data_IF_185216736905
#
_entry.id   IF_185216736905
#
_cell.length_a   1.000
_cell.length_b   1.000
_cell.length_c   1.000
_cell.angle_alpha   90.00
_cell.angle_beta   90.00
_cell.angle_gamma   90.00
#
_symmetry.space_group_name_H-M   'P 1'
#
loop_
_entity.id
_entity.type
_entity.pdbx_description
1 polymer ?
#
# COMPACT_ATOMS: atom_id res chain seq x y z
N UNK A 1 -2.37 -41.31 -18.58
CA UNK A 1 -3.83 -40.69 -18.53
C UNK A 1 -4.88 -41.77 -18.59
N UNK A 2 -5.49 -41.44 -17.41
CA UNK A 2 -6.79 -42.53 -16.71
C UNK A 2 -7.50 -41.84 -17.13
N UNK A 3 -8.33 -42.15 -17.48
CA UNK A 3 -9.94 -42.13 -17.39
C UNK A 3 -11.14 -41.36 -16.95
N UNK A 4 -10.71 -41.31 -15.42
CA UNK A 4 -11.34 -41.48 -14.27
C UNK A 4 -11.65 -40.20 -14.20
N UNK A 5 -10.74 -38.95 -14.12
CA UNK A 5 -10.89 -37.91 -14.01
C UNK A 5 -11.99 -36.58 -14.26
N UNK A 6 -11.79 -36.63 -15.78
CA UNK A 6 -12.90 -36.10 -15.98
C UNK A 6 -14.77 -36.53 -16.12
N UNK A 7 -15.17 -37.21 -15.02
CA UNK A 7 -15.98 -36.95 -14.59
C UNK A 7 -16.40 -36.70 -13.07
N UNK A 8 -15.05 -36.05 -12.66
CA UNK A 8 -15.44 -35.51 -11.36
C UNK A 8 -15.44 -33.87 -11.40
N UNK A 9 -14.88 -33.29 -12.53
CA UNK A 9 -14.73 -31.94 -13.28
C UNK A 9 -16.10 -31.09 -13.78
N UNK A 10 -16.85 -32.29 -14.19
CA UNK A 10 -17.96 -32.38 -14.83
C UNK A 10 -19.16 -32.01 -13.78
N UNK A 11 -19.16 -32.60 -13.17
CA UNK A 11 -20.09 -32.56 -12.09
C UNK A 11 -19.94 -31.72 -11.01
N UNK A 12 -18.62 -30.91 -10.52
CA UNK A 12 -18.83 -29.39 -9.95
C UNK A 12 -18.89 -28.68 -10.62
N UNK A 13 -18.82 -28.42 -12.25
CA UNK A 13 -18.83 -27.63 -13.03
C UNK A 13 -20.74 -27.27 -13.31
N UNK A 14 -21.24 -28.49 -13.04
CA UNK A 14 -22.74 -28.20 -13.02
C UNK A 14 -23.17 -28.18 -11.30
N UNK A 15 -22.76 -28.50 -10.60
CA UNK A 15 -23.07 -27.80 -9.25
C UNK A 15 -22.62 -26.54 -9.29
N UNK A 16 -21.64 -25.62 -9.33
CA UNK A 16 -21.26 -24.12 -9.93
C UNK A 16 -22.18 -23.42 -10.76
N UNK A 17 -22.81 -23.77 -11.82
CA UNK A 17 -24.12 -23.26 -12.45
C UNK A 17 -25.08 -23.42 -12.36
N UNK A 18 -25.35 -24.38 -10.91
CA UNK A 18 -26.44 -23.82 -9.97
C UNK A 18 -26.26 -23.18 -8.98
N UNK A 19 -25.71 -22.66 -8.03
CA UNK A 19 -25.30 -21.52 -6.95
C UNK A 19 -25.64 -20.15 -7.65
N UNK A 20 -24.93 -19.97 -9.35
CA UNK A 20 -25.37 -18.75 -9.21
C UNK A 20 -26.85 -18.50 -10.31
N UNK A 21 -27.50 -19.57 -10.85
CA UNK A 21 -29.00 -19.28 -11.37
C UNK A 21 -29.80 -19.49 -9.96
N UNK A 22 -29.57 -19.26 -8.72
CA UNK A 22 -30.21 -19.08 -7.50
C UNK A 22 -31.06 -17.87 -7.20
N UNK A 23 -30.03 -17.06 -7.73
CA UNK A 23 -30.03 -15.59 -7.28
C UNK A 23 -30.91 -14.59 -8.27
N UNK A 24 -31.03 -15.39 -9.50
CA UNK A 24 -32.06 -14.50 -10.70
C UNK A 24 -33.30 -14.87 -10.97
N UNK A 25 -33.94 -16.00 -10.33
CA UNK A 25 -35.12 -16.45 -10.34
C UNK A 25 -35.59 -16.45 -9.17
N UNK A 26 -36.21 -16.00 -8.66
CA UNK A 26 -37.03 -15.34 -7.10
C UNK A 26 -37.46 -16.81 -7.50
N UNK A 27 -37.40 -17.40 -5.68
CA UNK A 27 -37.87 -18.97 -6.01
C UNK A 27 -39.13 -18.88 -5.22
N UNK A 28 -40.21 -19.15 -5.33
CA UNK A 28 -41.36 -19.51 -4.91
C UNK A 28 -40.99 -20.41 -3.47
N UNK A 29 -41.23 -20.14 -2.71
CA UNK A 29 -41.21 -21.01 -1.53
C UNK A 29 -42.34 -20.50 -1.24
N UNK A 30 -43.01 -21.79 -1.18
CA UNK A 30 -44.14 -22.43 -1.26
C UNK A 30 -44.37 -23.17 0.00
N UNK A 31 -45.02 -22.25 1.89
CA UNK A 31 -45.04 -23.07 2.82
C UNK A 31 -46.23 -23.73 3.21
N UNK A 32 -46.47 -24.72 4.16
CA UNK A 32 -47.24 -25.84 3.86
C UNK A 32 -48.86 -25.40 3.96
N UNK A 33 -48.84 -23.99 3.94
CA UNK A 33 -49.87 -23.86 4.27
C UNK A 33 -50.57 -22.59 3.20
N UNK A 34 -49.85 -22.98 1.87
CA UNK A 34 -50.15 -22.28 0.67
C UNK A 34 -50.51 -20.69 -0.12
N UNK A 35 -49.59 -19.92 0.96
CA UNK A 35 -49.28 -18.68 0.83
C UNK A 35 -48.17 -17.99 0.12
N UNK A 36 -47.69 -17.87 -1.14
CA UNK A 36 -47.24 -17.34 -1.71
C UNK A 36 -47.01 -15.99 -1.03
N UNK A 37 -45.49 -15.77 -0.94
CA UNK A 37 -45.24 -14.44 -0.58
C UNK A 37 -44.61 -13.63 -2.09
N UNK A 38 -44.80 -12.64 -1.38
CA UNK A 38 -44.58 -11.28 -2.93
C UNK A 38 -43.06 -11.76 -3.07
N UNK A 39 -42.61 -11.02 -3.93
CA UNK A 39 -41.52 -10.97 -4.87
C UNK A 39 -40.80 -10.18 -3.88
N UNK A 40 -39.28 -11.06 -3.62
CA UNK A 40 -38.19 -10.72 -2.33
C UNK A 40 -38.68 -10.86 -0.94
N UNK A 41 -39.70 -11.33 -0.80
CA UNK A 41 -40.31 -11.48 0.59
C UNK A 41 -40.02 -12.78 1.33
N UNK A 42 -39.53 -13.25 2.19
CA UNK A 42 -39.51 -14.19 2.82
C UNK A 42 -40.19 -14.90 4.34
N UNK A 43 -39.99 -15.70 5.33
CA UNK A 43 -40.30 -15.90 6.34
C UNK A 43 -41.57 -16.37 6.35
N UNK A 44 -42.10 -17.52 7.54
CA UNK A 44 -43.40 -17.93 7.75
C UNK A 44 -44.46 -17.32 7.64
N UNK A 45 -44.38 -16.05 7.92
CA UNK A 45 -45.71 -15.15 7.91
C UNK A 45 -45.24 -14.54 6.58
N UNK A 46 -44.37 -14.20 6.15
CA UNK A 46 -44.13 -13.40 4.60
C UNK A 46 -43.70 -11.95 4.83
N UNK A 47 -42.92 -11.83 6.19
CA UNK A 47 -43.07 -10.68 7.06
C UNK A 47 -41.80 -9.33 6.81
N UNK A 48 -41.00 -10.07 6.21
CA UNK A 48 -39.51 -9.76 5.86
C UNK A 48 -38.89 -9.42 4.17
N UNK A 49 -37.60 -8.78 4.21
CA UNK A 49 -37.71 -9.20 2.73
C UNK A 49 -36.27 -10.22 2.92
N UNK A 50 -35.96 -10.95 1.84
CA UNK A 50 -35.07 -12.09 1.60
C UNK A 50 -33.69 -11.24 1.83
N UNK A 51 -32.33 -12.35 1.91
CA UNK A 51 -31.56 -11.78 1.64
C UNK A 51 -31.21 -11.33 -0.10
N UNK A 52 -30.21 -10.27 0.19
CA UNK A 52 -30.66 -9.32 -1.23
C UNK A 52 -31.49 -8.95 -1.76
N UNK A 53 -32.31 -8.48 -0.66
CA UNK A 53 -33.84 -7.46 -0.97
C UNK A 53 -33.81 -6.39 0.30
N UNK A 54 -34.59 -5.50 0.02
CA UNK A 54 -34.86 -4.73 0.63
C UNK A 54 -36.02 -3.71 0.76
N UNK A 55 -36.73 -2.69 1.36
CA UNK A 55 -37.78 -1.86 1.74
C UNK A 55 -39.17 -2.82 1.86
N UNK A 56 -39.37 -3.34 2.73
CA UNK A 56 -40.49 -4.60 2.83
C UNK A 56 -42.04 -3.54 2.97
N UNK A 57 -42.89 -3.42 1.76
CA UNK A 57 -43.89 -3.04 1.29
C UNK A 57 -45.46 -3.66 0.71
N UNK A 58 -45.99 -3.12 0.42
CA UNK A 58 -47.60 -3.48 -0.42
C UNK A 58 -46.78 -3.65 -1.82
N UNK A 59 -45.97 -4.03 -2.43
CA UNK A 59 -45.38 -4.85 -3.73
C UNK A 59 -44.66 -5.70 -3.40
N UNK A 60 -44.12 -6.02 -2.19
CA UNK A 60 -43.24 -6.80 -1.62
C UNK A 60 -41.59 -6.20 -1.71
N UNK A 61 -40.51 -7.04 -1.81
CA UNK A 61 -39.25 -6.39 -1.84
C UNK A 61 -38.72 -5.80 -3.17
N UNK A 62 -37.73 -4.71 -2.70
CA UNK A 62 -36.94 -4.36 -3.97
C UNK A 62 -35.41 -4.94 -3.71
N UNK A 63 -34.50 -5.54 -4.97
CA UNK A 63 -33.78 -6.19 -5.14
C UNK A 63 -32.17 -5.35 -4.57
N UNK A 64 -31.50 -5.68 -3.92
CA UNK A 64 -30.06 -5.13 -3.48
C UNK A 64 -29.28 -4.40 -5.06
N UNK A 65 -28.79 -3.11 -4.97
CA UNK A 65 -27.90 -2.93 -5.83
C UNK A 65 -26.33 -2.89 -5.75
N UNK A 66 -25.82 -3.41 -4.59
CA UNK A 66 -24.29 -3.39 -4.09
C UNK A 66 -23.59 -3.28 -5.83
N UNK A 67 -22.39 -2.99 -5.58
CA UNK A 67 -21.61 -3.00 -6.15
C UNK A 67 -20.49 -4.24 -5.41
N UNK A 68 -20.46 -5.24 -6.35
CA UNK A 68 -19.91 -6.45 -5.72
C UNK A 68 -18.19 -5.89 -5.72
N UNK A 69 -17.35 -5.40 -6.59
CA UNK A 69 -16.33 -5.00 -6.55
C UNK A 69 -15.82 -4.04 -5.46
N UNK A 70 -16.86 -3.41 -4.24
CA UNK A 70 -16.42 -2.46 -3.35
C UNK A 70 -16.98 -3.14 -2.07
N UNK A 71 -18.07 -4.00 -2.24
CA UNK A 71 -18.81 -4.81 -1.37
C UNK A 71 -17.64 -5.62 -0.65
N UNK A 72 -17.51 -5.63 1.02
CA UNK A 72 -17.00 -6.72 1.86
C UNK A 72 -17.30 -8.15 1.20
N UNK A 73 -16.47 -9.40 0.69
CA UNK A 73 -16.96 -10.47 0.59
C UNK A 73 -17.60 -10.27 -0.75
N UNK A 74 -17.35 -9.57 -1.97
CA UNK A 74 -18.32 -9.62 -3.05
C UNK A 74 -19.61 -10.03 -2.52
N UNK A 75 -20.29 -9.67 -1.51
CA UNK A 75 -22.09 -10.33 -1.60
C UNK A 75 -22.86 -9.25 -2.03
N UNK A 76 -24.16 -9.90 -2.30
CA UNK A 76 -25.64 -9.26 -2.72
C UNK A 76 -26.54 -8.97 -1.62
N UNK A 77 -25.91 -8.79 -0.47
CA UNK A 77 -26.48 -8.16 0.64
C UNK A 77 -26.58 -6.75 0.77
N UNK A 78 -27.65 -6.34 1.41
CA UNK A 78 -27.84 -4.89 1.59
C UNK A 78 -28.78 -5.33 3.16
N UNK A 79 -28.56 -3.68 3.89
CA UNK A 79 -29.08 -3.40 4.72
C UNK A 79 -31.28 -3.22 4.37
N UNK A 80 -31.99 -4.40 5.41
CA UNK A 80 -33.33 -4.80 4.74
C UNK A 80 -34.20 -3.54 5.16
N UNK A 81 -33.90 -2.18 5.51
CA UNK A 81 -34.96 -1.55 5.39
C UNK A 81 -34.20 -0.10 4.58
N UNK A 82 -32.89 0.01 4.41
CA UNK A 82 -32.80 0.93 3.48
C UNK A 82 -31.92 0.96 2.02
N UNK A 83 -31.67 -0.58 2.01
CA UNK A 83 -30.28 -0.88 0.97
C UNK A 83 -29.35 -0.71 0.81
N UNK A 84 -28.94 -0.30 2.18
CA UNK A 84 -27.85 0.09 1.91
C UNK A 84 -26.89 -1.19 2.12
N UNK A 85 -25.58 -1.19 1.58
CA UNK A 85 -24.65 -2.19 1.02
C UNK A 85 -23.51 -1.85 2.51
N UNK A 86 -22.62 -2.93 2.39
CA UNK A 86 -21.28 -3.36 3.36
C UNK A 86 -20.18 -2.96 2.69
N UNK A 87 -19.62 -1.42 2.40
CA UNK A 87 -18.65 -1.59 1.64
C UNK A 87 -17.53 -1.61 2.58
N UNK A 88 -16.67 -2.25 1.67
CA UNK A 88 -14.87 -2.13 1.84
C UNK A 88 -14.35 -0.83 2.83
N UNK A 89 -13.37 -0.59 3.31
CA UNK A 89 -12.61 0.03 4.33
C UNK A 89 -12.19 1.84 3.69
N UNK A 90 -12.14 1.68 2.52
CA UNK A 90 -11.73 2.61 1.25
C UNK A 90 -12.39 3.02 -0.02
N UNK A 91 -14.03 2.49 0.45
CA UNK A 91 -15.18 2.82 -0.68
C UNK A 91 -16.32 3.02 0.21
N UNK A 92 -17.25 3.99 -0.55
CA UNK A 92 -18.26 4.73 -0.51
C UNK A 92 -19.48 4.97 -1.27
N UNK A 93 -20.62 4.78 -0.89
CA UNK A 93 -21.58 5.11 -1.76
C UNK A 93 -22.68 4.02 -0.85
N UNK A 94 -24.19 4.76 -0.70
CA UNK A 94 -24.84 3.36 -0.57
C UNK A 94 -24.97 1.65 -0.87
N UNK A 95 -24.20 1.92 -2.22
CA UNK A 95 -23.80 0.60 -3.43
C UNK A 95 -22.88 0.15 -3.39
N UNK A 96 -21.94 1.20 -2.62
CA UNK A 96 -20.22 0.86 -2.24
C UNK A 96 -19.69 0.89 -3.76
N UNK A 97 -20.13 1.78 -4.95
CA UNK A 97 -19.15 1.85 -6.66
C UNK A 97 -18.47 2.79 -6.38
N UNK A 98 -18.06 3.90 -5.45
CA UNK A 98 -16.76 4.67 -5.77
C UNK A 98 -15.74 4.46 -4.36
N UNK A 99 -15.04 5.16 -4.86
CA UNK A 99 -13.81 5.05 -3.29
C UNK A 99 -14.00 6.26 -2.84
N UNK A 100 -13.81 6.58 -1.80
CA UNK A 100 -13.72 7.35 -0.84
C UNK A 100 -12.42 8.51 -1.33
N UNK A 101 -12.58 9.93 -0.63
CA UNK A 101 -11.64 10.87 -1.40
C UNK A 101 -10.18 10.30 -0.78
N UNK A 102 -9.32 10.94 -1.48
CA UNK A 102 -7.97 10.62 -1.48
C UNK A 102 -7.81 9.01 -1.79
N UNK A 103 -8.40 8.29 -2.30
CA UNK A 103 -8.45 6.56 -2.81
C UNK A 103 -8.96 6.82 -4.23
N UNK A 104 -8.61 6.11 -5.26
CA UNK A 104 -8.46 5.44 -6.50
C UNK A 104 -8.18 3.74 -6.60
N UNK A 105 -9.16 3.73 -7.82
CA UNK A 105 -8.99 2.03 -8.15
C UNK A 105 -9.56 1.01 -7.64
N UNK A 106 -10.78 1.37 -8.13
CA UNK A 106 -11.95 -0.02 -6.95
C UNK A 106 -11.34 -0.92 -7.29
N UNK A 107 -11.23 -2.16 -6.67
CA UNK A 107 -10.55 -3.40 -7.23
C UNK A 107 -11.34 -4.32 -6.09
N UNK A 108 -11.59 -6.05 -6.79
CA UNK A 108 -11.96 -6.83 -6.31
C UNK A 108 -11.05 -7.34 -5.60
N UNK A 109 -9.81 -7.64 -5.97
CA UNK A 109 -8.42 -8.24 -5.40
C UNK A 109 -7.80 -7.26 -4.60
N UNK A 110 -8.31 -5.86 -3.96
CA UNK A 110 -7.66 -5.07 -2.98
C UNK A 110 -9.01 -5.35 -2.14
N UNK A 111 -8.51 -5.77 -0.73
CA UNK A 111 -9.21 -6.27 0.22
C UNK A 111 -9.94 -4.64 0.98
N UNK A 112 -9.41 -4.00 0.80
CA UNK A 112 -9.73 -2.61 1.35
C UNK A 112 -10.81 -1.89 0.14
N UNK A 113 -10.62 -1.73 -1.16
CA UNK A 113 -11.57 -1.97 -2.26
C UNK A 113 -10.76 -0.84 -3.18
N UNK A 114 -10.02 0.27 -2.32
CA UNK A 114 -9.46 1.46 -3.49
C UNK A 114 -8.32 1.86 -2.69
N UNK A 115 -7.22 2.29 -3.69
CA UNK A 115 -5.41 2.05 -3.33
C UNK A 115 -5.68 3.87 -2.88
N UNK A 116 -5.19 4.38 -1.52
CA UNK A 116 -4.94 5.72 -0.95
C UNK A 116 -3.71 6.09 -2.30
N UNK A 117 -4.37 7.55 -2.64
CA UNK A 117 -3.13 8.56 -3.47
C UNK A 117 -2.03 9.25 -2.44
N UNK A 118 -1.16 9.24 -3.27
CA UNK A 118 0.07 9.39 -2.45
C UNK A 118 0.48 11.25 -2.77
N UNK A 119 -0.54 11.83 -2.27
CA UNK A 119 -0.59 13.33 -2.92
C UNK A 119 -0.78 13.62 -1.39
N UNK A 120 0.54 13.66 -0.26
CA UNK A 120 -0.01 14.60 0.79
C UNK A 120 -1.32 14.91 1.39
N UNK A 121 -2.22 14.07 1.20
CA UNK A 121 -3.55 14.04 1.34
C UNK A 121 -4.42 14.76 0.51
N UNK A 122 -4.00 15.32 -0.81
CA UNK A 122 -4.39 15.71 -1.45
C UNK A 122 -5.22 14.47 -2.36
N UNK A 123 -6.45 15.31 -2.91
CA UNK A 123 -7.35 14.28 -4.14
C UNK A 123 -6.39 14.03 -5.15
N UNK A 124 -6.92 12.92 -5.67
CA UNK A 124 -5.98 12.14 -6.99
C UNK A 124 -6.85 11.79 -7.70
N UNK A 125 -6.44 11.45 -9.07
CA UNK A 125 -7.50 10.26 -10.00
C UNK A 125 -6.20 9.50 -10.66
N UNK A 126 -7.16 8.03 -11.01
CA UNK A 126 -6.33 7.55 -11.78
C UNK A 126 -5.47 7.96 -13.25
N UNK A 127 -4.53 7.34 -13.58
CA UNK A 127 -3.67 7.67 -14.71
C UNK A 127 -3.95 6.88 -15.65
N UNK A 128 -3.91 7.40 -17.06
CA UNK A 128 -4.44 7.29 -18.05
C UNK A 128 -2.69 6.40 -18.51
N UNK A 129 -2.44 5.42 -19.77
CA UNK A 129 -1.44 5.05 -20.50
C UNK A 129 -0.80 4.23 -19.39
N UNK A 130 -1.55 3.69 -18.31
CA UNK A 130 -0.57 2.67 -17.33
C UNK A 130 -1.21 1.49 -17.27
N UNK A 131 -0.84 0.40 -17.39
CA UNK A 131 -1.29 -1.00 -17.56
C UNK A 131 -1.01 -1.98 -16.78
N UNK A 132 -1.13 -2.96 -16.45
CA UNK A 132 -1.10 -3.94 -15.03
C UNK A 132 0.12 -4.79 -15.96
N UNK A 133 1.19 -4.95 -15.45
CA UNK A 133 2.56 -5.98 -15.59
C UNK A 133 2.81 -7.00 -14.71
N UNK A 134 3.61 -7.93 -14.82
CA UNK A 134 4.24 -8.60 -14.12
C UNK A 134 5.86 -8.79 -13.83
N UNK A 135 6.63 -8.66 -12.91
CA UNK A 135 8.00 -9.09 -12.80
C UNK A 135 7.85 -9.94 -12.22
N UNK A 136 8.73 -10.85 -13.23
CA UNK A 136 8.93 -12.84 -13.02
C UNK A 136 10.03 -12.71 -12.98
N UNK A 137 10.52 -14.25 -12.60
CA UNK A 137 11.87 -14.95 -12.35
C UNK A 137 11.13 -16.46 -11.93
N UNK A 138 11.19 -17.01 -13.58
CA UNK A 138 11.23 -18.49 -13.47
C UNK A 138 11.46 -19.79 -13.27
N UNK A 139 12.98 -19.25 -13.28
CA UNK A 139 13.97 -20.08 -13.38
C UNK A 139 14.45 -21.69 -14.11
N UNK A 140 13.43 -21.69 -15.57
CA UNK A 140 13.63 -22.37 -16.02
C UNK A 140 14.94 -22.69 -16.86
N UNK A 141 15.70 -21.46 -17.04
CA UNK A 141 16.79 -21.45 -17.80
C UNK A 141 18.22 -21.05 -17.11
N UNK A 142 17.96 -21.12 -15.55
CA UNK A 142 19.12 -20.77 -14.68
C UNK A 142 18.40 -19.81 -13.36
N UNK A 143 19.30 -19.34 -12.98
CA UNK A 143 19.13 -18.67 -11.47
C UNK A 143 18.75 -17.01 -11.64
N UNK A 144 18.52 -16.29 -13.10
CA UNK A 144 17.74 -15.59 -13.06
C UNK A 144 18.48 -13.91 -12.26
N UNK A 145 19.86 -14.11 -12.29
CA UNK A 145 20.81 -13.11 -11.62
C UNK A 145 20.86 -13.20 -9.77
N UNK A 146 19.70 -14.22 -9.10
CA UNK A 146 19.86 -14.06 -7.69
C UNK A 146 21.03 -14.35 -6.86
N UNK A 147 20.61 -13.92 -5.96
CA UNK A 147 22.14 -14.54 -4.99
C UNK A 147 21.60 -14.88 -3.74
N UNK A 148 23.15 -15.15 -2.90
CA UNK A 148 22.10 -16.11 -1.36
C UNK A 148 23.05 -15.03 -0.65
N UNK A 149 22.16 -14.31 0.33
CA UNK A 149 23.08 -13.60 1.69
C UNK A 149 22.83 -13.71 3.29
N UNK A 150 23.20 -13.33 4.13
CA UNK A 150 22.64 -13.22 5.52
C UNK A 150 21.88 -11.85 5.93
N UNK A 151 21.23 -11.80 6.58
CA UNK A 151 20.22 -10.70 6.93
C UNK A 151 21.41 -9.25 6.81
N UNK A 152 22.21 -9.46 7.46
CA UNK A 152 22.88 -8.06 7.93
C UNK A 152 23.66 -7.79 6.48
N UNK A 153 23.44 -8.00 5.38
CA UNK A 153 24.04 -7.64 4.34
C UNK A 153 25.44 -7.94 4.06
N UNK A 154 26.31 -9.19 5.22
CA UNK A 154 27.26 -9.47 4.88
C UNK A 154 27.06 -10.37 3.95
N UNK A 155 27.11 -9.69 2.51
CA UNK A 155 27.45 -10.95 1.45
C UNK A 155 28.87 -11.53 1.62
N UNK A 156 29.00 -12.52 2.21
CA UNK A 156 29.98 -13.33 2.46
C UNK A 156 29.77 -13.66 0.65
N UNK A 157 30.92 -13.67 0.18
CA UNK A 157 31.21 -13.47 -1.34
C UNK A 157 31.10 -14.82 -2.21
N UNK A 158 30.96 -16.24 -1.30
CA UNK A 158 30.22 -17.41 -1.48
C UNK A 158 29.64 -17.47 -1.09
N UNK A 159 28.59 -17.63 -0.66
CA UNK A 159 27.32 -18.25 -0.10
C UNK A 159 26.58 -19.01 -1.88
N UNK A 160 27.27 -20.50 -1.63
CA UNK A 160 25.86 -20.71 -2.59
C UNK A 160 25.01 -21.03 -2.93
N UNK A 161 24.36 -20.63 -4.15
CA UNK A 161 23.01 -20.45 -4.46
C UNK A 161 23.48 -21.11 -5.86
N UNK A 162 22.66 -22.12 -5.50
CA UNK A 162 22.67 -23.61 -6.74
C UNK A 162 20.81 -23.62 -7.45
N UNK A 163 21.46 -23.99 -8.73
CA UNK A 163 20.35 -23.83 -9.55
C UNK A 163 19.87 -25.77 -10.42
N UNK A 164 18.68 -25.75 -9.89
CA UNK A 164 18.52 -27.45 -9.69
C UNK A 164 17.45 -27.10 -11.22
N UNK A 165 17.72 -27.80 -12.07
CA UNK A 165 17.09 -27.69 -13.47
C UNK A 165 15.85 -28.73 -13.30
N UNK A 166 16.20 -29.50 -13.13
CA UNK A 166 15.00 -31.01 -12.11
C UNK A 166 13.65 -30.22 -11.30
N UNK A 167 14.47 -29.30 -11.22
CA UNK A 167 12.98 -28.68 -10.23
C UNK A 167 12.71 -27.38 -10.69
N UNK A 168 13.33 -27.21 -11.83
CA UNK A 168 12.59 -25.33 -12.00
C UNK A 168 13.02 -24.43 -10.64
N UNK A 169 14.49 -24.71 -10.02
CA UNK A 169 14.19 -23.95 -8.86
C UNK A 169 15.76 -23.55 -8.47
N UNK A 170 15.92 -22.56 -7.95
CA UNK A 170 16.91 -22.11 -6.99
C UNK A 170 16.89 -22.71 -5.63
N UNK A 171 18.38 -23.07 -5.17
CA UNK A 171 18.29 -23.55 -3.58
C UNK A 171 19.69 -23.11 -2.70
N UNK A 172 19.41 -23.31 -1.68
CA UNK A 172 20.22 -22.39 -0.32
C UNK A 172 20.45 -23.54 0.13
N UNK A 173 21.45 -23.84 1.14
CA UNK A 173 21.59 -25.30 1.83
C UNK A 173 22.17 -24.30 3.86
N UNK A 174 21.68 -24.90 4.30
CA UNK A 174 21.96 -24.23 5.67
C UNK A 174 23.31 -23.89 6.15
N UNK A 175 23.74 -23.48 6.73
CA UNK A 175 25.55 -23.16 7.32
C UNK A 175 25.25 -24.36 8.63
N UNK A 176 25.79 -25.22 9.08
CA UNK A 176 25.74 -25.82 10.43
C UNK A 176 25.97 -24.92 11.55
N UNK A 177 25.22 -24.00 12.75
CA UNK A 177 25.23 -23.61 13.50
C UNK A 177 25.27 -22.12 13.12
N UNK A 178 24.97 -21.70 12.03
CA UNK A 178 25.15 -20.64 10.73
C UNK A 178 23.30 -19.76 11.30
N UNK A 179 23.60 -18.56 10.98
CA UNK A 179 22.94 -17.61 10.81
C UNK A 179 21.71 -17.98 9.41
N UNK A 180 20.51 -17.90 9.67
CA UNK A 180 19.43 -18.32 8.16
C UNK A 180 19.95 -17.17 7.32
N UNK A 181 20.28 -18.64 6.06
CA UNK A 181 20.32 -17.80 4.86
C UNK A 181 19.15 -17.35 3.79
N UNK A 182 19.19 -16.33 3.46
CA UNK A 182 17.90 -15.82 2.52
C UNK A 182 18.69 -15.80 1.13
N UNK A 183 17.28 -16.09 0.29
CA UNK A 183 17.38 -15.71 -0.85
C UNK A 183 17.17 -14.22 -1.21
N UNK A 184 18.33 -13.69 -1.86
CA UNK A 184 18.48 -11.79 -2.53
C UNK A 184 18.34 -11.80 -3.60
N UNK A 185 17.22 -11.16 -3.38
CA UNK A 185 15.67 -10.95 -5.02
C UNK A 185 16.95 -10.00 -5.92
N UNK A 186 16.70 -10.34 -7.21
CA UNK A 186 17.44 -9.91 -8.45
C UNK A 186 17.32 -7.77 -8.31
N UNK A 187 17.98 -6.93 -9.24
CA UNK A 187 17.99 -5.16 -9.85
C UNK A 187 16.18 -5.07 -9.94
N UNK A 188 15.89 -6.27 -11.08
CA UNK A 188 14.41 -5.66 -11.65
C UNK A 188 13.45 -6.10 -10.70
N UNK A 189 13.20 -6.26 -9.04
CA UNK A 189 12.67 -6.14 -8.37
C UNK A 189 13.04 -5.25 -7.08
N UNK A 190 13.92 -3.94 -7.24
CA UNK A 190 14.32 -3.44 -6.52
C UNK A 190 14.26 -2.00 -7.24
N UNK A 191 14.40 -0.69 -6.63
CA UNK A 191 14.28 0.71 -6.72
C UNK A 191 12.97 0.81 -6.95
N UNK A 192 12.26 1.81 -7.66
CA UNK A 192 11.13 2.05 -7.16
C UNK A 192 9.72 1.04 -7.55
N UNK A 193 9.11 0.68 -6.74
CA UNK A 193 8.26 -0.40 -6.84
C UNK A 193 7.14 0.06 -6.25
N UNK A 194 6.75 1.75 -5.94
CA UNK A 194 5.43 2.16 -5.81
C UNK A 194 4.45 1.28 -6.69
N UNK A 195 4.25 1.12 -8.09
CA UNK A 195 3.56 0.54 -8.81
C UNK A 195 2.91 -0.74 -8.39
N UNK A 196 3.90 -1.04 -7.31
CA UNK A 196 3.59 -2.46 -7.04
C UNK A 196 2.72 -2.62 -5.65
N UNK A 197 2.65 -1.53 -5.06
CA UNK A 197 1.37 -1.06 -4.11
C UNK A 197 0.50 -1.98 -4.44
N UNK A 198 -0.63 -2.45 -3.36
CA UNK A 198 -1.76 -3.06 -3.35
C UNK A 198 -1.40 -4.04 -4.59
N UNK A 199 -0.52 -5.01 -4.87
CA UNK A 199 -0.54 -5.63 -5.75
C UNK A 199 0.45 -7.29 -4.86
N UNK A 200 -0.04 -8.10 -5.73
CA UNK A 200 0.62 -9.59 -5.28
C UNK A 200 1.93 -9.59 -5.31
N UNK A 201 3.25 -9.96 -4.42
CA UNK A 201 4.48 -10.69 -4.20
C UNK A 201 3.79 -12.33 -4.51
N UNK A 202 4.41 -12.96 -5.19
CA UNK A 202 4.28 -14.61 -5.19
C UNK A 202 5.52 -15.31 -5.18
N UNK A 203 5.28 -16.73 -4.65
CA UNK A 203 6.50 -17.42 -4.89
C UNK A 203 6.17 -18.66 -4.58
N UNK A 204 6.73 -19.92 -4.88
CA UNK A 204 6.69 -20.99 -4.48
C UNK A 204 7.87 -21.63 -3.69
N UNK A 205 7.77 -22.05 -2.79
CA UNK A 205 8.74 -22.67 -2.27
C UNK A 205 8.67 -24.14 -0.68
N UNK A 206 9.80 -24.40 -0.78
CA UNK A 206 9.57 -25.72 0.08
C UNK A 206 11.08 -25.82 0.27
N UNK A 207 11.03 -26.60 1.76
CA UNK A 207 12.14 -26.82 2.65
C UNK A 207 12.59 -28.51 2.40
N UNK A 208 13.91 -29.19 2.29
CA UNK A 208 13.83 -30.76 2.35
C UNK A 208 13.94 -31.24 3.55
N UNK A 209 13.66 -30.21 4.77
CA UNK A 209 13.24 -30.75 6.04
C UNK A 209 11.97 -30.23 6.34
N UNK A 210 11.22 -30.96 7.09
CA UNK A 210 10.06 -30.82 7.93
C UNK A 210 9.84 -30.02 9.26
N UNK A 211 8.94 -28.95 9.43
CA UNK A 211 8.91 -28.20 10.81
C UNK A 211 9.76 -27.41 11.04
N UNK A 212 10.05 -26.37 10.08
CA UNK A 212 10.68 -25.26 9.24
C UNK A 212 9.75 -24.04 10.63
N UNK A 213 11.05 -23.24 11.60
CA UNK A 213 10.30 -22.56 12.54
C UNK A 213 10.70 -20.84 11.70
N UNK A 214 9.22 -20.59 11.32
CA UNK A 214 8.62 -19.37 10.53
C UNK A 214 8.88 -18.00 12.00
N UNK A 215 9.76 -16.84 11.28
CA UNK A 215 9.69 -15.77 12.56
C UNK A 215 9.53 -14.65 11.81
N UNK A 216 9.50 -13.10 12.70
CA UNK A 216 9.20 -12.22 11.95
C UNK A 216 9.76 -11.53 10.41
N UNK A 217 10.97 -12.05 10.73
CA UNK A 217 11.99 -12.00 9.44
C UNK A 217 12.16 -12.39 8.21
N UNK A 218 11.06 -13.80 7.88
CA UNK A 218 11.30 -15.04 7.18
C UNK A 218 11.41 -13.76 5.74
N UNK A 219 10.38 -12.59 5.43
CA UNK A 219 10.51 -11.82 4.10
C UNK A 219 10.77 -10.33 4.50
N UNK A 220 12.05 -10.11 4.01
CA UNK A 220 12.22 -8.47 4.27
C UNK A 220 12.23 -7.61 3.43
N UNK A 221 12.15 -6.31 2.90
CA UNK A 221 11.72 -5.20 2.43
C UNK A 221 12.49 -4.19 2.86
N UNK A 222 14.01 -4.16 2.71
CA UNK A 222 14.91 -3.09 2.78
C UNK A 222 14.48 -1.50 2.01
N UNK A 223 14.35 -0.54 2.46
CA UNK A 223 14.33 0.81 1.57
C UNK A 223 15.56 1.41 2.03
N UNK A 224 15.83 2.13 0.96
CA UNK A 224 17.30 2.96 1.02
C UNK A 224 17.53 4.10 2.18
N UNK A 225 16.11 4.31 3.18
CA UNK A 225 16.15 4.92 4.24
C UNK A 225 16.59 4.54 5.07
N UNK A 226 17.32 3.05 5.08
CA UNK A 226 16.77 2.01 6.29
C UNK A 226 16.29 1.27 6.79
N UNK A 227 14.70 2.11 6.73
CA UNK A 227 13.82 1.29 7.46
C UNK A 227 13.14 -0.38 6.33
N UNK A 228 12.72 -0.78 6.97
CA UNK A 228 12.11 -2.11 6.44
C UNK A 228 10.74 -2.45 6.54
N UNK A 229 10.06 -3.08 5.55
CA UNK A 229 9.14 -4.35 5.74
C UNK A 229 9.32 -5.45 6.33
N UNK A 230 8.39 -6.18 7.13
CA UNK A 230 9.24 -7.51 7.41
C UNK A 230 8.05 -8.36 7.76
N UNK A 231 7.77 -9.57 7.44
CA UNK A 231 6.77 -10.41 7.76
C UNK A 231 7.08 -12.02 8.00
N UNK A 232 6.45 -12.57 8.84
CA UNK A 232 6.78 -14.20 8.72
C UNK A 232 6.41 -14.84 7.39
N UNK A 233 6.83 -15.98 7.12
CA UNK A 233 5.96 -16.82 6.32
C UNK A 233 4.94 -17.03 5.99
N UNK A 234 4.53 -17.07 7.25
CA UNK A 234 2.99 -17.46 7.49
C UNK A 234 1.99 -16.15 7.59
N UNK A 235 2.42 -15.43 7.43
CA UNK A 235 1.57 -14.00 7.24
C UNK A 235 0.54 -14.02 6.22
N UNK A 236 -0.67 -13.42 6.48
CA UNK A 236 -1.42 -13.20 5.52
C UNK A 236 -2.32 -15.05 4.99
N UNK A 237 -2.30 -15.69 6.24
CA UNK A 237 -2.87 -17.14 5.67
C UNK A 237 -2.12 -17.60 4.89
N UNK A 238 -0.43 -18.08 4.69
CA UNK A 238 0.40 -18.57 3.77
C UNK A 238 0.52 -19.69 5.08
N UNK A 239 0.63 -20.95 4.64
CA UNK A 239 0.51 -22.25 4.80
C UNK A 239 2.35 -22.25 5.37
N UNK A 240 2.35 -23.44 6.61
CA UNK A 240 3.86 -23.31 7.35
C UNK A 240 4.91 -23.98 6.06
N UNK A 241 5.64 -24.37 6.03
CA UNK A 241 6.72 -24.70 5.11
C UNK A 241 6.66 -26.23 4.96
N UNK A 242 6.94 -26.67 4.10
CA UNK A 242 7.03 -28.29 3.74
C UNK A 242 7.92 -28.74 2.88
N UNK A 243 8.18 -30.23 2.88
CA UNK A 243 8.58 -30.63 1.88
C UNK A 243 7.71 -30.24 0.07
N UNK A 244 6.88 -30.35 0.21
CA UNK A 244 6.46 -30.13 -1.22
C UNK A 244 6.27 -29.01 -1.31
N UNK A 245 6.20 -28.33 -2.91
CA UNK A 245 6.10 -26.65 -2.96
C UNK A 245 4.81 -26.51 -2.94
N UNK A 246 4.89 -25.18 -2.25
CA UNK A 246 3.43 -24.64 -1.57
C UNK A 246 3.29 -22.92 -2.34
N UNK A 247 2.37 -22.74 -2.47
CA UNK A 247 2.44 -21.04 -2.79
C UNK A 247 2.13 -20.42 -1.91
N UNK A 248 3.31 -19.12 -1.76
CA UNK A 248 3.37 -18.34 -1.09
C UNK A 248 2.71 -16.82 -1.59
N UNK A 249 1.74 -16.48 -1.06
CA UNK A 249 0.95 -14.80 -1.81
C UNK A 249 1.16 -13.50 -0.84
N UNK A 250 1.60 -12.51 -1.37
CA UNK A 250 1.68 -11.38 0.09
C UNK A 250 1.21 -10.42 -0.70
N UNK A 251 -0.01 -9.72 -0.61
CA UNK A 251 -0.42 -8.35 -0.92
C UNK A 251 0.52 -7.53 -0.32
N UNK A 252 1.00 -6.60 -1.08
CA UNK A 252 1.83 -5.71 -0.67
C UNK A 252 1.51 -4.00 -0.32
N UNK A 253 0.53 -3.98 0.90
CA UNK A 253 -0.31 -3.34 1.15
C UNK A 253 0.20 -2.70 2.47
N UNK A 254 0.06 -1.32 3.59
CA UNK A 254 -0.19 -1.37 4.81
C UNK A 254 -1.51 -2.05 5.23
N UNK A 255 -1.40 -2.58 5.92
CA UNK A 255 -2.97 -3.10 7.10
C UNK A 255 -2.65 -2.63 8.47
N UNK A 256 -3.63 -1.96 8.83
CA UNK A 256 -3.62 -1.38 10.33
C UNK A 256 -3.93 -2.85 11.47
N UNK A 257 -3.49 -3.23 12.37
CA UNK A 257 -3.96 -4.62 12.68
C UNK A 257 -5.21 -4.25 13.25
N UNK A 258 -5.89 -3.02 13.51
CA UNK A 258 -7.20 -2.71 14.04
C UNK A 258 -8.22 -3.00 12.91
N UNK A 259 -7.59 -2.78 11.49
CA UNK A 259 -9.07 -2.79 10.03
C UNK A 259 -8.80 -4.28 9.36
N UNK A 260 -7.42 -5.12 10.15
CA UNK A 260 -7.83 -6.70 9.77
C UNK A 260 -8.99 -7.17 10.44
N UNK A 261 -9.48 -6.32 11.26
CA UNK A 261 -10.37 -7.15 12.26
C UNK A 261 -11.76 -6.88 11.77
N UNK A 262 -12.39 -6.42 10.60
CA UNK A 262 -13.66 -6.78 10.43
C UNK A 262 -13.84 -8.08 9.62
N UNK A 263 -13.80 -9.01 10.36
CA UNK A 263 -15.13 -10.26 10.56
C UNK A 263 -15.74 -10.62 11.57
N UNK A 264 -16.83 -10.95 11.64
CA UNK A 264 -17.70 -11.10 12.34
C UNK A 264 -18.13 -10.87 13.83
N UNK A 265 -18.51 -9.28 13.66
CA UNK A 265 -19.64 -8.93 14.88
C UNK A 265 -21.22 -8.89 14.22
N UNK A 266 -21.27 -9.12 12.86
CA UNK A 266 -22.78 -9.23 12.56
C UNK A 266 -23.47 -10.96 13.23
N UNK A 267 -22.84 -11.49 13.25
CA UNK A 267 -23.71 -12.63 14.06
C UNK A 267 -23.32 -13.27 15.78
N UNK A 268 -23.51 -11.64 16.56
CA UNK A 268 -23.42 -11.67 17.90
C UNK A 268 -24.64 -11.15 18.65
N UNK A 269 -25.50 -10.50 17.74
CA UNK A 269 -26.45 -9.79 17.94
C UNK A 269 -27.73 -10.84 18.41
N UNK A 270 -27.76 -11.62 17.26
CA UNK A 270 -28.99 -12.17 17.55
C UNK A 270 -29.40 -14.02 17.81
N UNK A 271 -28.27 -14.47 18.72
CA UNK A 271 -28.24 -15.71 18.50
C UNK A 271 -27.79 -16.26 20.46
N UNK A 272 -27.82 -15.21 21.04
CA UNK A 272 -27.83 -15.07 22.64
C UNK A 272 -28.89 -15.14 23.74
N UNK A 273 -29.76 -15.27 22.87
CA UNK A 273 -30.79 -15.78 23.72
C UNK A 273 -32.02 -17.15 23.25
N UNK A 274 -30.99 -17.90 23.01
CA UNK A 274 -31.33 -19.55 22.73
C UNK A 274 -30.50 -20.51 23.29
N UNK A 275 -29.42 -20.30 23.52
CA UNK A 275 -28.32 -21.59 24.00
C UNK A 275 -28.16 -21.04 25.87
N UNK A 276 -29.29 -20.97 26.46
CA UNK A 276 -29.11 -21.51 27.94
C UNK A 276 -29.47 -22.27 28.45
N UNK A 277 -29.81 -23.64 27.83
CA UNK A 277 -29.69 -25.06 28.67
C UNK A 277 -28.77 -26.04 28.35
N UNK A 278 -27.74 -25.95 27.31
CA UNK A 278 -27.23 -27.16 26.54
C UNK A 278 -25.35 -27.23 27.34
N UNK A 279 -24.75 -26.71 28.93
CA UNK A 279 -23.89 -27.14 29.06
C UNK A 279 -23.54 -29.21 29.03
N UNK A 280 -23.16 -29.50 27.90
CA UNK A 280 -22.10 -30.74 28.45
C UNK A 280 -22.22 -31.60 27.40
N UNK A 281 -20.99 -31.67 26.88
CA UNK A 281 -20.52 -32.94 25.66
C UNK A 281 -19.25 -32.53 25.07
N UNK A 282 -18.05 -32.60 25.75
CA UNK A 282 -16.85 -32.95 25.04
C UNK A 282 -16.59 -32.35 23.55
N UNK A 283 -15.66 -30.99 23.53
CA UNK A 283 -14.75 -30.92 22.14
C UNK A 283 -14.51 -29.37 22.31
N UNK A 284 -13.33 -29.53 22.84
CA UNK A 284 -12.40 -28.10 22.78
C UNK A 284 -12.69 -27.07 21.45
N UNK A 285 -12.90 -26.18 21.48
CA UNK A 285 -13.26 -24.94 20.80
C UNK A 285 -11.34 -25.07 20.24
N UNK A 286 -11.12 -25.25 19.06
CA UNK A 286 -9.80 -25.06 18.85
C UNK A 286 -10.01 -23.50 18.17
N UNK A 287 -9.14 -22.65 18.78
CA UNK A 287 -8.80 -21.41 18.55
C UNK A 287 -8.00 -21.00 17.05
N UNK A 288 -9.00 -21.01 16.30
CA UNK A 288 -8.40 -20.42 15.05
C UNK A 288 -7.04 -19.53 15.10
N UNK A 289 -6.07 -19.32 15.27
CA UNK A 289 -4.79 -18.22 15.55
C UNK A 289 -5.05 -17.14 14.48
N UNK A 290 -5.87 -16.02 15.33
CA UNK A 290 -6.01 -14.55 14.85
C UNK A 290 -4.26 -14.05 14.67
N UNK A 291 -3.77 -13.75 13.51
CA UNK A 291 -2.23 -13.72 13.50
C UNK A 291 -2.32 -12.72 12.48
N UNK A 292 -2.03 -10.79 13.21
CA UNK A 292 -2.04 -9.88 12.22
C UNK A 292 -0.75 -10.12 11.26
N UNK A 293 -0.95 -8.63 10.44
CA UNK A 293 0.32 -8.34 9.89
C UNK A 293 1.27 -7.81 10.90
N UNK A 294 2.35 -8.60 11.25
CA UNK A 294 2.77 -8.15 12.15
C UNK A 294 4.39 -7.76 12.01
N UNK A 295 3.64 -6.06 11.94
CA UNK A 295 4.15 -5.14 11.07
C UNK A 295 5.06 -4.92 12.56
N UNK A 296 5.99 -5.27 13.21
CA UNK A 296 6.63 -4.93 14.61
C UNK A 296 7.05 -3.50 14.76
N UNK A 297 7.35 -2.39 13.23
CA UNK A 297 7.70 -1.43 13.23
C UNK A 297 6.85 -0.16 12.98
N UNK A 298 5.90 -0.16 11.86
CA UNK A 298 5.12 0.91 11.13
C UNK A 298 4.07 1.66 11.75
N UNK A 299 4.89 3.34 11.98
CA UNK A 299 3.70 3.81 12.73
C UNK A 299 2.34 4.50 11.52
N UNK A 300 2.86 4.48 10.67
CA UNK A 300 1.82 4.95 9.55
C UNK A 300 1.87 4.31 8.26
N UNK A 301 1.17 4.57 6.96
CA UNK A 301 0.71 4.09 5.61
C UNK A 301 2.01 4.54 4.94
N UNK A 302 2.61 5.73 5.16
CA UNK A 302 3.68 6.77 4.35
C UNK A 302 4.69 6.28 4.36
N UNK A 303 5.16 5.46 5.49
CA UNK A 303 6.58 4.51 5.92
C UNK A 303 6.39 3.78 4.71
N UNK A 304 5.59 2.44 5.03
CA UNK A 304 5.34 1.24 3.63
C UNK A 304 5.51 1.66 2.24
N UNK A 305 5.17 3.46 2.01
CA UNK A 305 4.89 3.57 0.88
C UNK A 305 6.83 4.11 0.39
N UNK A 306 7.20 4.59 1.25
CA UNK A 306 8.59 5.04 0.66
C UNK A 306 9.23 4.26 0.94
N UNK A 307 9.34 3.02 1.22
CA UNK A 307 10.06 1.82 1.55
C UNK A 307 10.00 1.33 -0.01
N UNK A 308 8.52 1.43 0.00
CA UNK A 308 8.29 1.19 -1.82
C UNK A 308 9.13 1.78 -2.73
N UNK A 309 8.95 3.41 -2.75
CA UNK A 309 9.73 4.30 -3.78
C UNK A 309 11.42 3.85 -3.89
N UNK A 310 11.66 3.40 -2.84
CA UNK A 310 13.31 3.12 -3.02
C UNK A 310 13.24 2.14 -1.99
N UNK A 311 13.15 0.95 -2.60
CA UNK A 311 13.72 -0.53 -2.03
C UNK A 311 15.06 -0.84 -2.80
N UNK A 312 15.93 -0.36 -2.03
CA UNK A 312 17.48 -1.24 -1.39
C UNK A 312 17.36 -2.47 -1.90
N UNK A 313 16.58 -3.27 -0.93
CA UNK A 313 16.93 -5.23 -1.21
C UNK A 313 15.65 -5.55 -0.58
N UNK A 314 15.51 -7.02 -1.53
CA UNK A 314 14.02 -7.61 -0.94
C UNK A 314 14.35 -8.72 -0.67
N UNK A 315 14.70 -9.77 0.31
CA UNK A 315 14.89 -10.93 0.95
C UNK A 315 13.90 -12.00 1.58
N UNK A 316 14.09 -13.18 0.83
CA UNK A 316 13.44 -14.21 1.46
C UNK A 316 14.15 -14.86 1.98
N UNK A 317 14.30 -15.57 3.22
CA UNK A 317 14.55 -16.73 3.69
C UNK A 317 14.59 -18.06 3.30
N UNK A 318 15.43 -18.52 3.02
CA UNK A 318 15.01 -19.86 2.23
C UNK A 318 15.66 -20.76 3.70
N UNK A 319 16.39 -20.81 4.58
CA UNK A 319 16.77 -21.34 6.05
C UNK A 319 16.15 -21.81 7.08
N UNK A 320 15.25 -22.83 7.42
CA UNK A 320 14.60 -22.79 8.87
C UNK A 320 15.23 -23.96 10.15
N UNK A 321 16.33 -24.27 9.20
CA UNK A 321 16.85 -25.46 10.62
C UNK A 321 18.21 -25.62 10.20
N UNK A 322 19.06 -26.21 10.99
CA UNK A 322 20.24 -26.85 10.48
C UNK A 322 20.28 -27.93 9.90
N UNK A 323 21.35 -28.26 8.89
CA UNK A 323 20.87 -29.07 7.56
C UNK A 323 20.40 -28.99 6.70
N UNK A 324 19.00 -27.85 6.58
CA UNK A 324 18.02 -27.53 5.68
C UNK A 324 18.44 -27.40 4.30
N UNK A 325 17.68 -27.38 3.19
CA UNK A 325 17.62 -26.97 2.42
C UNK A 325 16.46 -26.18 1.66
N UNK A 326 16.67 -25.15 1.66
CA UNK A 326 15.57 -24.47 0.80
C UNK A 326 15.38 -23.98 -0.78
N UNK A 327 13.88 -24.63 -1.41
CA UNK A 327 13.98 -24.13 -2.51
C UNK A 327 12.97 -23.28 -2.91
N UNK A 328 13.36 -22.58 -3.90
CA UNK A 328 12.57 -21.57 -4.43
C UNK A 328 12.12 -20.83 -6.20
N UNK A 329 11.10 -21.30 -6.54
CA UNK A 329 10.75 -21.21 -7.85
C UNK A 329 9.47 -20.28 -8.15
N UNK A 330 9.19 -19.67 -9.38
CA UNK A 330 8.18 -18.59 -9.74
C UNK A 330 7.90 -17.77 -8.98
N UNK A 331 8.61 -17.24 -8.73
CA UNK A 331 8.52 -15.38 -8.16
C UNK A 331 8.12 -14.64 -8.74
N UNK A 332 7.00 -14.39 -8.47
CA UNK A 332 6.62 -12.42 -9.47
C UNK A 332 6.14 -11.51 -8.84
N UNK A 333 6.13 -10.55 -8.65
CA UNK A 333 5.76 -9.16 -8.63
C UNK A 333 4.79 -8.20 -9.21
N UNK A 334 3.46 -8.46 -9.07
CA UNK A 334 2.27 -7.60 -9.97
C UNK A 334 2.85 -5.78 -10.00
N UNK A 335 3.02 -5.39 -11.28
CA UNK A 335 3.14 -4.17 -11.10
C UNK A 335 2.40 -3.47 -12.34
N UNK A 336 3.18 -2.74 -12.42
CA UNK A 336 1.98 -1.23 -13.24
C UNK A 336 3.60 -0.50 -14.06
N UNK A 337 3.38 -0.77 -15.86
CA UNK A 337 4.53 0.29 -16.41
C UNK A 337 3.25 0.39 -17.54
N UNK A 338 3.52 1.89 -18.26
CA UNK A 338 3.19 2.36 -19.80
C UNK A 338 3.91 1.76 -20.75
N UNK A 339 4.77 0.80 -20.49
CA UNK A 339 5.08 0.16 -21.91
C UNK A 339 3.27 -1.26 -22.35
N UNK A 340 3.20 -0.78 -23.71
CA UNK A 340 1.78 -1.31 -24.30
C UNK A 340 2.06 -2.87 -23.76
N UNK A 341 1.39 -3.59 -23.35
CA UNK A 341 1.68 -5.05 -23.13
C UNK A 341 1.76 -5.42 -24.42
N UNK A 342 2.11 -6.73 -25.26
CA UNK A 342 1.56 -7.32 -26.59
C UNK A 342 0.57 -7.97 -27.22
N UNK A 343 -0.15 -8.07 -25.68
CA UNK A 343 -1.59 -8.25 -25.79
C UNK A 343 -2.73 -7.79 -26.53
N UNK A 344 -3.35 -8.39 -27.16
CA UNK A 344 -4.73 -8.03 -27.65
C UNK A 344 -5.74 -7.04 -27.16
N UNK A 345 -5.33 -7.08 -25.77
CA UNK A 345 -6.46 -6.44 -24.90
C UNK A 345 -5.45 -5.93 -23.52
N UNK A 346 -4.76 -5.08 -23.72
CA UNK A 346 -4.23 -5.06 -21.66
C UNK A 346 -5.25 -4.25 -20.72
N UNK A 347 -5.11 -5.04 -19.77
CA UNK A 347 -5.86 -4.86 -18.31
C UNK A 347 -5.17 -3.23 -18.20
N UNK A 348 -5.93 -2.01 -17.98
CA UNK A 348 -5.30 -0.81 -17.18
C UNK A 348 -5.39 -1.07 -15.46
N UNK A 349 -3.81 -0.24 -15.22
CA UNK A 349 -4.20 -0.47 -14.21
C UNK A 349 -4.58 0.92 -13.39
N UNK A 350 -5.89 0.64 -12.85
CA UNK A 350 -6.44 1.96 -12.49
C UNK A 350 -5.81 2.74 -10.90
N UNK A 351 -5.05 1.71 -10.12
CA UNK A 351 -4.65 2.10 -9.08
C UNK A 351 -3.16 3.06 -9.08
N UNK A 352 -2.55 3.54 -10.29
CA UNK A 352 -1.97 3.99 -10.47
C UNK A 352 -2.31 5.78 -10.28
N UNK A 353 -2.15 6.64 -9.38
CA UNK A 353 -2.80 7.69 -9.20
C UNK A 353 -1.57 8.83 -9.83
N UNK A 354 -2.29 10.13 -10.14
CA UNK A 354 -1.81 11.13 -10.51
C UNK A 354 -2.29 12.22 -9.17
N UNK A 355 -1.20 12.77 -9.22
CA UNK A 355 -0.96 14.26 -8.20
C UNK A 355 -1.77 15.45 -8.56
N UNK A 356 -2.31 15.93 -8.39
CA UNK A 356 -2.68 17.70 -8.69
C UNK A 356 -2.29 18.19 -8.00
N UNK A 357 -0.85 19.31 -7.76
CA UNK A 357 -0.55 19.60 -6.14
C UNK A 357 -1.51 21.49 -6.26
N UNK A 358 -2.04 20.87 -4.84
CA UNK A 358 -2.64 22.43 -4.28
C UNK A 358 -1.29 23.14 -3.08
N UNK A 359 -2.31 24.02 -2.53
CA UNK A 359 -1.50 24.83 -1.57
C UNK A 359 -0.37 25.20 -1.54
N UNK A 360 0.62 25.22 -2.76
CA UNK A 360 1.77 25.55 -3.08
C UNK A 360 3.11 24.29 -2.73
N UNK A 361 1.87 23.23 -3.00
CA UNK A 361 3.16 22.03 -2.82
C UNK A 361 3.44 21.67 -4.44
N UNK A 362 4.55 20.79 -4.36
CA UNK A 362 4.74 20.30 -5.70
C UNK A 362 5.84 18.73 -5.57
N UNK A 363 6.10 18.35 -6.96
CA UNK A 363 6.60 17.14 -7.12
C UNK A 363 5.14 16.41 -7.60
N UNK A 364 6.08 15.20 -7.91
CA UNK A 364 5.04 14.19 -8.57
C UNK A 364 4.00 13.79 -7.07
N UNK A 365 4.41 13.39 -5.50
CA UNK A 365 3.79 12.89 -4.78
C UNK A 365 2.99 14.58 -3.65
N UNK A 366 2.93 15.87 -4.50
CA UNK A 366 2.81 17.05 -3.38
C UNK A 366 3.64 17.12 -2.03
N UNK A 367 4.79 16.08 -1.69
CA UNK A 367 5.52 16.03 -0.78
C UNK A 367 6.89 16.85 -0.81
N UNK A 368 7.04 17.84 -1.25
CA UNK A 368 7.73 19.08 -1.93
C UNK A 368 6.64 20.29 -1.77
N UNK A 369 7.31 21.28 -1.19
CA UNK A 369 7.14 22.68 -0.82
C UNK A 369 7.51 23.49 -2.57
N UNK A 370 6.64 23.99 -3.32
CA UNK A 370 6.84 24.60 -4.54
C UNK A 370 7.98 25.85 -3.99
N UNK A 371 8.39 27.01 -5.37
CA UNK A 371 9.58 27.01 -5.37
C UNK A 371 8.88 28.79 -4.65
N UNK A 372 9.66 28.90 -3.21
CA UNK A 372 9.08 30.21 -2.69
C UNK A 372 8.47 29.69 -1.11
N UNK A 373 8.58 28.66 -1.16
CA UNK A 373 7.70 28.03 -0.03
C UNK A 373 8.59 26.99 1.12
N UNK A 374 8.03 27.17 2.17
CA UNK A 374 8.85 26.25 2.95
C UNK A 374 7.99 25.29 3.89
N UNK A 375 8.49 24.43 3.99
CA UNK A 375 8.04 23.38 4.86
C UNK A 375 7.60 23.39 6.39
N UNK A 376 6.30 23.88 6.98
CA UNK A 376 5.81 23.64 8.19
C UNK A 376 5.13 22.33 8.89
N UNK A 377 5.81 22.00 9.81
CA UNK A 377 5.41 20.70 9.84
C UNK A 377 3.76 21.14 11.31
N UNK A 378 3.12 20.45 10.52
CA UNK A 378 1.94 19.90 11.46
C UNK A 378 2.10 19.04 12.22
N UNK A 379 0.60 18.40 13.27
CA UNK A 379 1.06 17.10 14.07
C UNK A 379 1.07 15.84 13.06
N UNK A 380 0.53 15.32 11.85
CA UNK A 380 0.26 14.66 10.97
C UNK A 380 0.86 14.27 9.50
N UNK A 381 1.19 16.11 9.26
CA UNK A 381 1.12 16.45 7.89
C UNK A 381 2.17 17.30 7.67
N UNK A 382 2.49 18.20 6.39
CA UNK A 382 3.26 19.29 6.84
C UNK A 382 2.15 20.27 5.70
N UNK A 383 2.26 21.85 5.77
CA UNK A 383 1.64 22.81 5.37
C UNK A 383 3.33 23.47 4.52
N UNK A 384 3.15 23.87 3.22
CA UNK A 384 3.77 25.11 2.73
C UNK A 384 3.91 26.71 3.10
N UNK A 385 4.50 27.20 3.72
CA UNK A 385 4.04 28.82 3.76
C UNK A 385 5.31 29.31 3.53
N UNK A 386 5.41 30.14 3.25
CA UNK A 386 5.95 31.47 2.17
C UNK A 386 6.74 31.92 2.87
N UNK A 387 8.48 31.54 2.35
CA UNK A 387 9.29 32.01 3.12
C UNK A 387 9.49 33.82 3.19
N UNK A 388 10.56 33.73 4.37
CA UNK A 388 10.75 35.31 4.45
C UNK A 388 12.16 35.46 4.59
N UNK A 389 12.10 35.82 3.31
CA UNK A 389 13.06 36.61 2.65
C UNK A 389 13.39 37.83 2.08
N UNK A 390 12.42 38.45 2.86
CA UNK A 390 12.30 40.16 3.42
C UNK A 390 11.89 40.62 1.69
N UNK A 391 11.35 40.36 0.87
CA UNK A 391 11.41 40.74 -0.70
C UNK A 391 12.17 40.80 -1.58
N UNK A 392 13.74 39.98 -0.87
CA UNK A 392 14.49 40.02 -1.81
C UNK A 392 15.35 38.88 -2.56
N UNK A 393 14.13 38.16 -1.94
CA UNK A 393 14.63 36.67 -3.63
C UNK A 393 13.20 36.32 -3.34
N UNK A 394 12.70 35.27 -4.03
CA UNK A 394 11.71 34.11 -4.40
C UNK A 394 11.83 32.46 -3.95
N UNK A 395 13.21 33.06 -3.99
CA UNK A 395 13.96 31.17 -3.82
C UNK A 395 14.55 31.03 -2.16
N UNK A 396 14.05 30.03 -2.01
CA UNK A 396 14.23 29.48 -0.97
C UNK A 396 14.21 27.90 -0.75
N UNK A 397 15.24 27.62 0.54
CA UNK A 397 15.19 25.77 0.26
C UNK A 397 13.69 25.47 1.11
N UNK A 398 13.33 24.65 0.58
CA UNK A 398 11.77 24.22 1.04
C UNK A 398 11.86 23.08 2.37
N UNK A 399 13.20 23.12 3.26
CA UNK A 399 13.48 22.28 4.13
C UNK A 399 13.35 23.25 5.32
N UNK A 400 14.30 24.25 4.88
CA UNK A 400 14.45 25.02 6.25
C UNK A 400 14.29 26.73 5.81
N UNK A 401 14.00 26.78 4.69
CA UNK A 401 13.23 28.16 4.65
C UNK A 401 14.82 29.19 4.15
N UNK A 402 15.87 28.62 4.29
CA UNK A 402 17.19 29.36 3.62
C UNK A 402 17.21 30.26 2.34
N UNK A 403 17.12 31.35 2.51
CA UNK A 403 17.05 32.25 1.17
C UNK A 403 18.50 32.06 0.30
N UNK A 404 18.37 31.99 -0.72
CA UNK A 404 19.57 32.51 -1.66
C UNK A 404 19.31 33.11 -3.07
N UNK A 405 19.89 33.50 -3.51
CA UNK A 405 20.65 35.05 -4.70
C UNK A 405 19.73 35.90 -4.02
N UNK A 406 19.95 36.51 -2.98
CA UNK A 406 19.47 37.81 -2.35
C UNK A 406 20.31 38.99 -3.08
N UNK A 407 19.13 39.81 -3.61
CA UNK A 407 19.23 40.70 -4.32
C UNK A 407 19.40 42.34 -3.67
N UNK A 408 19.81 43.18 -4.23
CA UNK A 408 19.43 44.68 -4.01
C UNK A 408 20.81 44.87 -2.58
N UNK A 409 21.51 44.29 -2.79
CA UNK A 409 22.90 43.90 -1.83
C UNK A 409 22.40 43.83 -0.66
N UNK A 410 21.30 42.48 -0.30
CA UNK A 410 21.35 41.89 1.01
C UNK A 410 21.83 40.38 0.93
N UNK A 411 22.37 40.12 2.34
CA UNK A 411 22.52 38.67 2.76
C UNK A 411 22.16 38.33 4.10
N UNK A 412 22.24 37.01 4.18
CA UNK A 412 21.54 36.04 5.25
C UNK A 412 20.81 35.21 4.97
N UNK A 413 20.47 34.29 6.12
CA UNK A 413 19.54 33.27 5.31
C UNK A 413 17.55 33.71 5.67
N UNK A 414 17.89 34.76 5.63
CA UNK A 414 16.37 35.70 5.31
C UNK A 414 16.80 36.97 4.03
N UNK A 415 17.77 37.00 3.96
CA UNK A 415 18.44 38.33 3.10
C UNK A 415 18.12 39.49 4.17
N UNK A 416 18.73 39.24 5.50
CA UNK A 416 18.12 40.26 6.62
C UNK A 416 19.15 41.27 7.19
N UNK A 417 20.87 41.39 6.36
CA UNK A 417 21.51 41.98 6.34
C UNK A 417 21.99 42.38 4.79
N UNK A 418 22.66 44.04 4.69
CA UNK A 418 23.57 43.99 3.94
C UNK A 418 24.74 43.64 3.73
N UNK A 419 25.07 43.12 2.82
CA UNK A 419 26.18 42.48 1.78
C UNK A 419 27.17 43.54 2.29
N UNK A 420 28.56 42.81 2.07
CA UNK A 420 29.92 43.63 2.36
C UNK A 420 30.31 44.80 1.28
N UNK A 421 30.41 45.98 1.84
CA UNK A 421 30.48 47.30 1.03
C UNK A 421 28.39 47.95 0.60
N UNK A 422 27.82 47.34 1.39
CA UNK A 422 26.40 48.11 1.72
C UNK A 422 25.89 48.40 2.92
N UNK A 423 25.41 49.51 3.32
CA UNK A 423 24.77 49.90 4.48
C UNK A 423 23.15 50.13 4.57
N UNK A 424 22.64 50.35 5.10
CA UNK A 424 21.05 50.79 5.67
C UNK A 424 20.69 50.10 6.11
N UNK A 425 18.98 49.87 5.93
CA UNK A 425 18.06 48.86 6.37
C UNK A 425 17.65 47.57 5.04
N UNK A 426 18.06 46.64 6.18
CA UNK A 426 18.24 45.57 5.35
C UNK A 426 16.43 44.78 5.04
N UNK A 427 15.37 45.45 5.96
CA UNK A 427 14.42 44.76 5.99
C UNK A 427 13.23 45.52 4.55
N UNK A 428 14.22 46.52 3.68
CA UNK A 428 13.35 47.63 3.11
C UNK A 428 13.87 47.26 1.48
N UNK A 429 13.42 46.86 0.60
CA UNK A 429 13.25 46.90 -0.70
C UNK A 429 13.89 48.07 -1.46
N UNK A 430 14.77 47.62 -2.33
CA UNK A 430 15.56 49.01 -3.08
C UNK A 430 14.82 49.55 -4.27
N UNK A 431 14.76 51.36 -4.07
CA UNK A 431 13.93 52.26 -4.80
C UNK A 431 13.43 52.99 -3.56
N UNK A 432 13.77 52.54 -2.25
CA UNK A 432 12.90 53.15 -0.78
C UNK A 432 14.33 53.65 -0.17
N UNK A 433 14.39 55.23 0.39
CA UNK A 433 15.59 55.88 0.50
C UNK A 433 16.50 55.49 1.64
N UNK A 434 16.16 54.04 2.21
CA UNK A 434 16.78 53.62 3.50
C UNK A 434 16.80 51.89 3.06
N UNK A 435 16.87 51.39 1.77
CA UNK A 435 17.11 50.02 1.73
C UNK A 435 19.22 50.16 1.65
N UNK A 436 19.00 48.49 1.52
CA UNK A 436 20.69 48.29 1.39
C UNK A 436 21.43 49.25 0.36
N UNK A 437 22.25 50.47 0.64
CA UNK A 437 22.94 50.86 -0.22
C UNK A 437 24.69 50.70 -0.42
N UNK A 438 25.02 50.88 -2.10
CA UNK A 438 26.29 50.77 -2.01
C UNK A 438 26.97 51.91 -1.16
N UNK A 439 27.80 51.19 -0.55
CA UNK A 439 28.53 52.40 -0.09
C UNK A 439 29.47 53.54 -1.05
N UNK A 440 29.64 54.44 -0.58
CA UNK A 440 30.70 55.18 -1.62
C UNK A 440 32.19 55.80 -1.61
N UNK A 441 32.20 54.00 -1.02
CA UNK A 441 33.72 53.57 -0.74
C UNK A 441 34.56 53.40 -1.98
N UNK A 442 36.22 52.58 -2.11
CA UNK A 442 36.42 52.25 -3.06
C UNK A 442 36.00 50.71 -2.46
N UNK A 443 35.85 50.01 -3.92
CA UNK A 443 34.99 48.93 -4.59
C UNK A 443 35.56 47.50 -3.28
N UNK A 444 33.86 46.93 -2.90
CA UNK A 444 34.22 46.01 -1.54
C UNK A 444 34.50 46.58 -0.13
N UNK A 445 34.82 48.14 0.21
CA UNK A 445 35.06 48.45 1.40
C UNK A 445 33.80 49.20 1.71
N UNK A 446 33.65 47.95 2.94
CA UNK A 446 32.37 48.56 4.21
C UNK A 446 32.38 49.40 4.76
N UNK A 447 30.77 50.16 4.93
CA UNK A 447 30.67 51.47 5.37
C UNK A 447 29.77 51.17 7.05
N UNK A 448 29.96 52.22 7.46
CA UNK A 448 28.86 52.62 9.14
C UNK A 448 27.79 53.96 8.64
N UNK A 449 27.27 53.97 9.48
CA UNK A 449 26.08 54.77 9.12
C UNK A 449 26.45 56.28 11.08
N UNK A 450 26.81 57.36 10.68
CA UNK A 450 27.53 58.36 11.62
C UNK A 450 25.63 59.05 12.01
N UNK A 451 25.61 59.92 13.39
CA UNK A 451 24.61 60.17 13.88
C UNK A 451 23.38 60.78 13.12
N UNK A 452 24.33 61.53 11.84
CA UNK A 452 23.44 62.35 11.00
C UNK A 452 23.56 61.16 9.69
N UNK A 453 23.21 59.88 9.69
CA UNK A 453 22.72 58.81 8.70
C UNK A 453 23.69 59.35 7.62
N UNK A 454 25.20 59.55 7.66
CA UNK A 454 26.19 60.25 6.71
C UNK A 454 27.17 58.31 6.63
N UNK A 455 27.22 58.01 5.42
CA UNK A 455 28.11 56.46 5.51
C UNK A 455 29.78 57.37 5.91
N UNK A 456 30.16 56.34 6.37
CA UNK A 456 31.88 56.47 6.85
C UNK A 456 32.32 55.36 6.27
N UNK A 457 33.38 55.22 5.29
CA UNK A 457 34.18 54.15 5.18
C UNK A 457 34.95 53.85 5.92
N UNK A 458 34.85 52.00 6.79
CA UNK A 458 36.03 51.59 7.58
C UNK A 458 37.16 51.75 7.08
N UNK A 459 38.11 51.53 7.10
CA UNK A 459 39.43 51.37 6.58
C UNK A 459 40.07 49.99 7.19
N UNK A 460 40.67 49.22 6.00
CA UNK A 460 40.91 47.84 5.86
C UNK A 460 41.84 47.33 7.59
#
# INVERSE_FOLDING_TARGET
>A
MTPGLFKSFSKLAKEAENEENDVVNGTKEINENNFQCKVGVGGEACDRCLAGYFGFGDAGCKPCSCELTGTVDGKLACEPETGKCQCKAHVEGDRCEKCKEGFIGLSSENPLGCSPCLCNNQACQSVEGYYVTEITSKFDQGKDSWKASFVDESTAEDLPLRWVKEEEAIAVHSVPNGDPIYFLVPEKFTGNQLPSYNQWLSFEFRIAKDGGKTGPNDILILGADGKNISFPLTAQQNPKPTKEFQQYRYHLHYAKVDEAFLPLQTIASGLLSALKPIMSITGKMKEIPKIPMETTHFGKEYEFLRILQNVASLKIRGTYSSGDIGYLRSFSLGSASQDLPTLSNPQKADWIGQCACQENTAGEFCDTCASGYRKVAQKHFFECTECECNGHTEKCDPENGHCWDCNDGSIGDHCDRCDRGYFGNPLMVNGTMMGCQKCPCSDGVSCVQDLNEKPICLTE
#
